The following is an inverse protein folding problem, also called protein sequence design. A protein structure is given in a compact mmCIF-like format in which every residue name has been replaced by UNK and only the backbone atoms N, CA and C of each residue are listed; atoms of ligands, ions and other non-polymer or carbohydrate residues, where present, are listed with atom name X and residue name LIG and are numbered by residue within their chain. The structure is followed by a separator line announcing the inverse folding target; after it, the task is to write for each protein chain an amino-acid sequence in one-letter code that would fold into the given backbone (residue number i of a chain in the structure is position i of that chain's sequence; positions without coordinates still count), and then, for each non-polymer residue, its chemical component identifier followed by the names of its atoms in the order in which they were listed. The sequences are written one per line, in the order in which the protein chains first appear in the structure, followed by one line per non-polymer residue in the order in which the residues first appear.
data_IF_726947543995
#
_entry.id   IF_726947543995
#
_cell.length_a   1.000
_cell.length_b   1.000
_cell.length_c   1.000
_cell.angle_alpha   90.00
_cell.angle_beta   90.00
_cell.angle_gamma   90.00
#
_symmetry.space_group_name_H-M   'P 1'
#
loop_
_entity.id
_entity.type
_entity.pdbx_description
1 polymer ?
#
# COMPACT_ATOMS: atom_id res chain seq x y z
N UNK A 1 -6.67 10.27 3.70
CA UNK A 1 -7.07 11.24 2.67
C UNK A 1 -5.80 10.94 1.62
N UNK A 2 -7.06 11.39 0.47
CA UNK A 2 -6.20 11.74 -0.78
C UNK A 2 -5.09 12.60 -0.68
N UNK A 3 -5.37 14.05 -0.09
CA UNK A 3 -4.45 15.50 0.40
C UNK A 3 -3.36 14.40 1.33
N UNK A 4 -3.81 13.73 2.30
CA UNK A 4 -2.01 12.87 2.58
C UNK A 4 -0.99 12.11 1.81
N UNK A 5 -1.78 11.98 0.45
CA UNK A 5 -1.08 11.31 -0.69
C UNK A 5 0.24 12.28 -0.69
N UNK A 6 -1.18 13.82 -1.80
CA UNK A 6 -0.42 14.73 -2.28
C UNK A 6 0.92 15.79 -1.28
N UNK A 7 0.00 15.83 0.01
CA UNK A 7 1.17 16.56 1.01
C UNK A 7 2.16 15.99 0.80
N UNK A 8 2.25 13.97 0.99
CA UNK A 8 3.59 13.59 0.66
C UNK A 8 4.41 13.56 -0.32
N UNK A 9 3.75 13.72 -1.45
CA UNK A 9 4.45 13.86 -2.61
C UNK A 9 5.08 15.19 -2.61
N UNK A 10 4.61 16.24 -2.35
CA UNK A 10 5.38 17.38 -2.07
C UNK A 10 6.31 17.67 -1.01
N UNK A 11 6.05 16.89 0.21
CA UNK A 11 7.24 17.14 1.39
C UNK A 11 8.32 16.25 0.96
N UNK A 12 8.21 15.11 0.14
CA UNK A 12 9.28 14.04 0.12
C UNK A 12 10.29 14.09 -1.53
N UNK A 13 8.98 15.41 -1.96
CA UNK A 13 10.09 15.52 -3.28
C UNK A 13 9.79 14.55 -4.48
N UNK A 14 8.57 13.66 -4.84
CA UNK A 14 8.48 13.24 -5.58
C UNK A 14 7.15 13.32 -6.24
N UNK A 15 6.89 12.61 -7.15
CA UNK A 15 5.22 12.27 -7.76
C UNK A 15 5.30 10.75 -8.12
N UNK A 16 3.93 10.31 -7.99
CA UNK A 16 3.52 9.04 -8.53
C UNK A 16 3.44 9.36 -10.11
N UNK A 17 4.00 8.29 -10.74
CA UNK A 17 4.10 8.22 -12.15
C UNK A 17 2.79 7.13 -12.84
N UNK A 18 2.66 7.55 -14.05
CA UNK A 18 2.04 5.92 -14.57
C UNK A 18 3.08 4.55 -14.64
N UNK A 19 2.27 3.88 -14.32
CA UNK A 19 3.29 2.49 -14.17
C UNK A 19 3.56 2.20 -12.79
N UNK A 20 3.82 3.55 -11.94
CA UNK A 20 4.53 3.19 -10.44
C UNK A 20 3.62 2.15 -9.38
N UNK A 21 4.55 1.68 -8.40
CA UNK A 21 4.32 0.98 -7.55
C UNK A 21 3.90 1.59 -6.19
N UNK A 22 2.75 1.98 -5.81
CA UNK A 22 2.41 3.18 -4.94
C UNK A 22 2.67 2.47 -3.83
N UNK A 23 3.57 2.56 -2.29
CA UNK A 23 3.60 2.00 -1.33
C UNK A 23 3.14 3.20 -0.13
N UNK A 24 2.19 2.58 0.76
CA UNK A 24 1.64 3.41 1.74
C UNK A 24 2.32 3.02 2.78
N UNK A 25 3.30 3.27 3.86
CA UNK A 25 3.42 2.78 5.01
C UNK A 25 2.58 3.67 6.12
N UNK A 26 1.43 2.83 6.62
CA UNK A 26 1.05 3.36 7.83
C UNK A 26 1.06 3.16 8.84
N UNK A 27 2.12 3.06 9.43
CA UNK A 27 2.57 2.57 10.47
C UNK A 27 2.32 1.39 11.46
N UNK A 28 0.97 1.14 10.78
CA UNK A 28 0.74 0.00 11.86
C UNK A 28 1.40 -1.46 12.34
N UNK A 29 2.63 -1.82 11.93
CA UNK A 29 3.72 -2.41 11.69
C UNK A 29 4.35 -2.24 12.45
N UNK A 30 4.84 -0.68 12.76
CA UNK A 30 5.59 -0.07 13.62
C UNK A 30 4.97 -0.12 15.03
N UNK A 31 4.17 -0.10 14.81
CA UNK A 31 3.23 -0.10 16.38
C UNK A 31 2.88 -1.71 17.25
N UNK A 32 2.61 -2.79 16.24
CA UNK A 32 3.23 -3.67 16.75
C UNK A 32 4.19 -4.06 16.95
N UNK A 33 5.21 -3.52 16.62
CA UNK A 33 6.86 -4.33 16.48
C UNK A 33 7.10 -3.45 18.38
N UNK A 34 6.35 -2.47 18.28
CA UNK A 34 6.82 -1.49 19.43
C UNK A 34 5.95 -2.03 20.86
N UNK A 35 4.47 -1.89 20.47
CA UNK A 35 3.66 -1.84 21.80
C UNK A 35 3.01 -3.84 21.59
N UNK A 36 3.26 -4.31 21.05
CA UNK A 36 3.69 -5.59 20.50
C UNK A 36 1.97 -5.97 19.83
N UNK A 37 1.53 -7.57 19.63
CA UNK A 37 0.32 -7.85 19.32
C UNK A 37 -1.16 -6.51 19.43
N UNK A 38 -1.45 -6.18 18.38
CA UNK A 38 -2.75 -5.45 18.44
C UNK A 38 -4.24 -6.52 18.34
N UNK A 39 -5.00 -6.17 19.02
CA UNK A 39 -6.19 -6.69 19.16
C UNK A 39 -6.49 -6.30 17.51
N UNK A 40 -7.15 -7.87 16.65
CA UNK A 40 -7.97 -7.69 15.60
C UNK A 40 -8.97 -6.85 15.43
N UNK A 41 -9.78 -7.04 16.69
CA UNK A 41 -11.31 -6.25 17.17
C UNK A 41 -10.80 -4.75 17.46
N UNK A 42 -9.59 -4.03 17.54
CA UNK A 42 -9.44 -2.63 17.50
C UNK A 42 -9.77 -2.18 16.07
N UNK A 43 -9.15 -2.73 15.15
CA UNK A 43 -9.36 -2.22 13.65
C UNK A 43 -8.22 -2.77 13.09
N UNK A 44 -8.12 -1.42 11.43
CA UNK A 44 -6.57 -1.85 10.99
C UNK A 44 -7.45 -0.34 9.74
N UNK A 45 -5.59 0.54 9.95
CA UNK A 45 -5.60 1.43 9.35
C UNK A 45 -5.34 1.88 7.81
N UNK A 46 -5.77 1.92 6.40
CA UNK A 46 -5.54 1.65 5.30
C UNK A 46 -5.67 3.12 4.67
N UNK A 47 -5.65 3.26 3.26
CA UNK A 47 -6.28 3.97 2.06
C UNK A 47 -7.68 3.96 2.28
N UNK A 48 -8.21 5.24 2.34
CA UNK A 48 -9.93 5.50 1.90
C UNK A 48 -10.32 5.13 0.88
N UNK A 49 -11.45 5.05 0.40
CA UNK A 49 -11.76 4.91 -0.68
C UNK A 49 -11.95 6.22 -2.03
N UNK A 50 -11.78 7.38 -1.36
CA UNK A 50 -11.54 8.31 -1.46
C UNK A 50 -10.17 8.85 -2.89
N UNK A 51 -9.48 7.54 -2.20
CA UNK A 51 -8.18 7.82 -3.15
C UNK A 51 -8.21 7.21 -4.28
N UNK A 52 -9.06 6.35 -4.45
CA UNK A 52 -9.38 5.30 -6.23
C UNK A 52 -9.40 6.60 -7.09
N UNK A 53 -9.71 7.48 -7.21
CA UNK A 53 -9.77 8.66 -8.13
C UNK A 53 -8.48 9.13 -8.12
N UNK A 54 -7.57 9.24 -7.35
CA UNK A 54 -5.98 9.56 -7.56
C UNK A 54 -5.21 8.59 -7.79
N UNK A 55 -5.85 7.05 -7.64
CA UNK A 55 -4.93 5.89 -7.90
C UNK A 55 -5.25 5.53 -9.22
N UNK A 56 -6.42 5.99 -9.97
CA UNK A 56 -6.93 5.74 -11.07
C UNK A 56 -6.29 6.71 -12.52
N UNK A 57 -6.44 8.17 -11.75
CA UNK A 57 -5.80 9.49 -12.59
C UNK A 57 -4.66 9.07 -12.82
N UNK A 58 -3.47 8.77 -11.62
CA UNK A 58 -2.03 8.63 -11.94
C UNK A 58 -1.68 6.44 -12.79
N UNK A 59 -2.62 6.12 -12.76
CA UNK A 59 -2.51 4.85 -13.80
C UNK A 59 -1.75 4.15 -12.95
N UNK A 60 -1.44 3.62 -11.41
CA UNK A 60 -0.56 3.24 -10.84
C UNK A 60 -0.78 1.36 -11.16
N UNK A 61 0.57 0.60 -10.98
CA UNK A 61 0.39 -0.35 -11.53
C UNK A 61 -0.08 -1.24 -10.51
N UNK A 62 0.55 -1.02 -9.41
CA UNK A 62 -0.06 -1.78 -8.12
C UNK A 62 -0.18 -0.72 -6.99
N UNK A 63 -1.12 -0.85 -5.79
CA UNK A 63 -0.63 0.01 -4.32
C UNK A 63 -0.53 -1.51 -3.75
N UNK A 64 0.56 -0.48 -2.46
CA UNK A 64 0.94 -1.88 -1.20
C UNK A 64 0.94 -1.04 -0.03
N UNK A 65 0.55 -1.88 1.01
CA UNK A 65 0.98 -1.19 2.36
C UNK A 65 1.47 -1.85 3.05
N UNK A 66 1.67 -1.47 4.60
CA UNK A 66 2.07 -2.49 5.35
C UNK A 66 0.74 -3.01 6.44
N UNK A 67 -0.68 -2.89 5.84
CA UNK A 67 -2.40 -3.47 5.97
C UNK A 67 -2.21 -4.12 5.27
N UNK A 68 -3.61 -4.64 5.48
CA UNK A 68 -4.36 -5.17 4.42
C UNK A 68 -5.15 -3.97 3.34
N UNK A 69 -4.43 -2.95 3.19
CA UNK A 69 -4.58 -2.08 1.81
C UNK A 69 -6.93 -1.61 2.26
N UNK A 70 -7.47 -2.13 3.20
CA UNK A 70 -9.02 -1.54 3.28
C UNK A 70 -8.91 -1.55 4.61
N UNK A 71 -9.70 -0.52 5.51
CA UNK A 71 -10.01 0.31 6.45
C UNK A 71 -10.85 -1.14 7.39
N UNK A 72 -10.83 -0.99 8.54
CA UNK A 72 -11.68 -1.87 8.97
C UNK A 72 -11.79 -1.14 10.68
N UNK A 73 -12.74 -1.11 11.08
CA UNK A 73 -14.28 -1.66 10.30
C UNK A 73 -14.32 -1.24 9.39
N UNK A 74 -15.06 -2.24 8.37
CA UNK A 74 -15.50 -1.25 6.94
C UNK A 74 -16.68 0.02 7.12
N UNK A 75 -16.34 0.99 6.23
CA UNK A 75 -17.04 2.02 6.14
C UNK A 75 -17.97 2.57 5.57
N UNK A 76 -18.62 1.24 4.40
CA UNK A 76 -19.31 1.48 4.05
C UNK A 76 -20.45 -0.06 3.89
N UNK A 77 -21.94 0.38 3.88
CA UNK A 77 -22.55 -0.64 4.52
C UNK A 77 -22.76 -1.94 3.57
N UNK A 78 -22.47 -1.26 1.81
CA UNK A 78 -22.90 -2.11 0.76
C UNK A 78 -21.29 -2.46 -0.03
N UNK A 79 -20.16 -2.36 0.56
CA UNK A 79 -19.66 -2.39 -0.05
C UNK A 79 -17.83 -2.67 1.38
N UNK A 80 -17.65 -3.92 1.53
CA UNK A 80 -16.97 -4.20 2.69
C UNK A 80 -15.32 -3.63 2.73
N UNK A 81 -14.85 -3.78 1.31
CA UNK A 81 -13.26 -3.88 0.99
C UNK A 81 -12.98 -3.07 -0.35
N UNK A 82 -13.66 -1.59 -0.37
CA UNK A 82 -13.12 -0.83 -1.45
C UNK A 82 -12.11 -1.08 -2.59
N UNK A 83 -11.29 -0.53 -1.64
CA UNK A 83 -9.80 -0.60 -1.95
C UNK A 83 -9.93 -1.90 -3.10
N UNK A 84 -9.93 -3.24 -2.37
CA UNK A 84 -9.61 -4.49 -3.05
C UNK A 84 -10.97 -4.18 -4.30
N UNK A 85 -11.83 -4.37 -4.25
CA UNK A 85 -12.94 -4.47 -5.28
C UNK A 85 -12.71 -3.53 -6.44
N UNK A 86 -12.19 -2.48 -6.21
CA UNK A 86 -12.36 -0.98 -7.33
C UNK A 86 -10.72 -1.28 -8.09
N UNK A 87 -10.12 -1.53 -6.86
CA UNK A 87 -8.48 -1.63 -7.77
C UNK A 87 -8.19 -2.77 -8.69
N UNK A 88 -9.09 -4.34 -7.91
CA UNK A 88 -7.90 -5.53 -8.59
C UNK A 88 -9.31 -5.49 -9.78
N UNK A 89 -10.58 -5.28 -9.50
CA UNK A 89 -11.82 -5.89 -10.31
C UNK A 89 -11.80 -4.68 -11.58
N UNK A 90 -11.69 -3.35 -11.07
CA UNK A 90 -12.50 -2.27 -11.76
C UNK A 90 -11.40 -1.79 -12.53
N UNK A 91 -9.99 -1.56 -11.76
CA UNK A 91 -8.92 -0.81 -12.18
C UNK A 91 -7.61 -1.38 -12.89
N UNK A 92 -8.03 -2.86 -12.69
CA UNK A 92 -6.72 -3.93 -12.77
C UNK A 92 -5.46 -3.64 -12.49
N UNK A 93 -5.37 -3.01 -10.82
CA UNK A 93 -4.07 -2.60 -10.06
C UNK A 93 -3.76 -3.98 -9.21
N UNK A 94 -2.77 -4.35 -8.88
CA UNK A 94 -2.37 -5.40 -8.16
C UNK A 94 -2.38 -4.80 -6.70
N UNK A 95 -2.86 -5.65 -5.58
CA UNK A 95 -2.05 -5.47 -4.13
C UNK A 95 -1.22 -5.91 -3.55
N UNK A 96 -0.67 -5.41 -2.62
CA UNK A 96 0.62 -6.21 -1.62
C UNK A 96 0.26 -5.48 -0.54
N UNK A 97 -0.47 -6.46 0.31
CA UNK A 97 -1.11 -6.58 1.38
C UNK A 97 0.11 -7.00 2.65
N UNK A 98 -0.02 -6.32 4.09
CA UNK A 98 0.93 -6.43 4.76
C UNK A 98 2.54 -6.56 4.84
N UNK A 99 3.14 -5.50 3.63
CA UNK A 99 4.58 -5.27 3.27
C UNK A 99 5.16 -4.74 4.67
N UNK A 100 6.70 -5.40 5.03
CA UNK A 100 7.74 -4.59 6.07
C UNK A 100 7.76 -3.34 5.01
N UNK A 101 7.59 -2.64 5.72
CA UNK A 101 7.82 -1.21 5.20
C UNK A 101 8.92 -0.24 6.10
N UNK A 102 9.25 -0.53 7.17
CA UNK A 102 10.21 0.06 8.47
C UNK A 102 11.19 0.33 7.72
N UNK A 103 12.26 -0.92 7.22
CA UNK A 103 13.07 -1.06 6.76
C UNK A 103 13.69 -0.19 5.52
N UNK A 104 12.57 -0.08 4.68
CA UNK A 104 12.31 0.70 3.45
C UNK A 104 12.28 1.97 3.76
N UNK A 105 11.18 2.41 4.78
CA UNK A 105 11.24 4.12 5.44
C UNK A 105 12.48 4.04 5.46
N UNK A 106 13.33 3.87 6.60
CA UNK A 106 14.57 4.27 7.11
C UNK A 106 15.18 4.77 5.78
N UNK A 107 15.57 3.36 5.40
CA UNK A 107 16.52 3.16 3.74
C UNK A 107 16.22 4.74 3.17
N UNK A 108 14.81 5.04 3.02
CA UNK A 108 14.11 6.75 2.28
C UNK A 108 15.03 7.83 2.97
N UNK A 109 14.45 7.65 3.95
CA UNK A 109 15.15 8.64 5.44
C UNK A 109 16.03 9.18 5.27
N UNK A 110 17.31 7.78 5.58
CA UNK A 110 18.44 8.01 5.34
C UNK A 110 19.24 8.51 4.12
N UNK A 111 18.71 7.96 2.95
CA UNK A 111 19.10 8.83 1.47
C UNK A 111 18.27 10.25 1.26
N UNK A 112 17.44 10.46 1.69
CA UNK A 112 16.29 11.49 1.50
C UNK A 112 16.26 11.42 0.00
N UNK A 113 15.47 9.95 -0.12
CA UNK A 113 14.71 9.44 -1.74
C UNK A 113 13.71 8.69 -1.40
N UNK A 114 12.87 8.43 -2.41
CA UNK A 114 11.61 8.14 -1.86
C UNK A 114 11.03 7.33 -3.34
N UNK A 115 11.59 7.32 -4.18
CA UNK A 115 11.71 6.57 -5.75
C UNK A 115 13.08 5.58 -5.78
N UNK A 116 12.27 4.43 -6.10
CA UNK A 116 13.53 3.46 -6.32
C UNK A 116 12.83 2.41 -6.80
N UNK A 117 13.89 1.44 -7.62
CA UNK A 117 13.24 -0.14 -8.57
C UNK A 117 12.67 -0.78 -7.45
N UNK A 118 11.67 -1.61 -7.69
CA UNK A 118 11.37 -2.58 -7.24
C UNK A 118 11.35 -3.88 -7.72
N UNK A 119 11.45 -4.60 -7.04
CA UNK A 119 11.67 -6.54 -8.04
C UNK A 119 10.43 -6.83 -7.15
N UNK A 120 9.53 -7.43 -7.86
CA UNK A 120 8.65 -8.32 -6.91
C UNK A 120 8.68 -9.74 -7.93
N UNK A 121 8.85 -10.64 -7.59
CA UNK A 121 8.89 -12.07 -8.14
C UNK A 121 7.56 -13.08 -8.04
N UNK A 122 6.13 -13.19 -8.14
CA UNK A 122 5.17 -14.23 -7.47
C UNK A 122 5.64 -15.33 -7.98
N UNK A 123 5.45 -16.34 -7.09
CA UNK A 123 5.57 -17.77 -7.36
C UNK A 123 5.04 -17.97 -8.59
N UNK A 124 5.67 -19.00 -9.30
CA UNK A 124 4.31 -19.63 -10.11
C UNK A 124 3.36 -20.54 -10.36
N UNK A 125 2.30 -20.32 -9.11
CA UNK A 125 1.37 -21.05 -8.58
C UNK A 125 -0.01 -21.37 -9.81
N UNK A 126 -0.02 -22.40 -9.79
CA UNK A 126 -1.45 -22.53 -10.79
C UNK A 126 -2.52 -22.79 -9.51
N UNK A 127 -4.18 -22.43 -10.25
CA UNK A 127 -4.92 -21.97 -9.47
C UNK A 127 -5.13 -21.55 -8.30
N UNK A 128 -4.20 -19.89 -8.17
CA UNK A 128 -4.01 -19.38 -6.95
C UNK A 128 -4.26 -17.79 -7.62
N UNK A 129 -5.18 -17.29 -6.87
CA UNK A 129 -5.60 -15.42 -6.64
C UNK A 129 -4.00 -14.95 -6.59
N UNK A 130 -2.90 -14.89 -6.18
CA UNK A 130 -2.13 -14.63 -5.37
C UNK A 130 -1.13 -15.39 -4.94
N UNK A 131 0.26 -14.86 -4.28
CA UNK A 131 1.63 -15.52 -4.01
C UNK A 131 2.03 -14.35 -2.61
N UNK A 132 2.62 -15.32 -2.02
CA UNK A 132 3.49 -14.82 -0.97
C UNK A 132 4.39 -14.05 -2.13
N UNK A 133 5.37 -13.07 -1.28
CA UNK A 133 6.44 -12.43 -2.29
C UNK A 133 7.41 -12.22 -0.95
N UNK A 134 8.76 -11.84 -1.59
CA UNK A 134 9.72 -10.91 -0.98
C UNK A 134 9.94 -9.86 -1.73
N UNK A 135 9.63 -8.42 -1.72
CA UNK A 135 9.81 -7.79 -2.93
C UNK A 135 10.92 -7.07 -2.16
N UNK A 136 11.84 -6.41 -2.88
CA UNK A 136 13.18 -5.96 -2.93
C UNK A 136 13.43 -4.64 -3.66
N UNK A 137 13.49 -3.68 -2.90
CA UNK A 137 13.64 -2.41 -2.81
C UNK A 137 15.02 -2.14 -3.40
N UNK A 138 15.46 -1.39 -4.31
CA UNK A 138 16.61 -1.27 -5.14
C UNK A 138 16.82 0.44 -5.29
N UNK A 139 18.20 1.24 -4.64
CA UNK A 139 17.85 2.71 -4.67
C UNK A 139 19.14 2.49 -6.10
#
# INVERSE_FOLDING_TARGET
MPDDILAAEERCGFKVEEGDVLLIRTGQLHRRNVEGPVDRSAGSTACQAACLPLFHERDIAMLGSDTGNDVNPPQYSRVASPIHQVSIVAMGVWILDNANLEDLAEACRQRNRWEFMLSIGPLALHNTTGSPVNPIAIF
#
